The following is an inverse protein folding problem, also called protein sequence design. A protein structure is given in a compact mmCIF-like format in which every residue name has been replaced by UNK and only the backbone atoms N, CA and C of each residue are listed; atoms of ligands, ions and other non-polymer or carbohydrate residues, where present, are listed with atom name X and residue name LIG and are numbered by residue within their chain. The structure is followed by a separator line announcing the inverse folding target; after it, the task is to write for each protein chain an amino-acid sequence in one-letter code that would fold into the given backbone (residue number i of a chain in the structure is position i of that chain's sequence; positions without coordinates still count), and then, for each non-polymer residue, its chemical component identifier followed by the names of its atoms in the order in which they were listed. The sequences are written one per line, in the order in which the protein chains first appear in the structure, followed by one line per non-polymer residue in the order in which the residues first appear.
data_IF_087466484699
#
_entry.id   IF_087466484699
#
_cell.length_a   1.000
_cell.length_b   1.000
_cell.length_c   1.000
_cell.angle_alpha   90.00
_cell.angle_beta   90.00
_cell.angle_gamma   90.00
#
_symmetry.space_group_name_H-M   'P 1'
#
loop_
_entity.id
_entity.type
_entity.pdbx_description
1 polymer ?
#
# COMPACT_ATOMS: atom_id res chain seq x y z
N UNK A 1 -3.29 -1.65 6.81
CA UNK A 1 -1.88 -1.50 7.07
C UNK A 1 -1.44 -2.27 8.25
N UNK A 2 -0.51 -3.38 7.84
CA UNK A 2 -0.39 -4.73 8.79
C UNK A 2 -0.33 -4.12 10.36
N UNK A 3 0.40 -3.60 11.01
CA UNK A 3 -0.17 -2.87 12.45
C UNK A 3 -0.91 -2.90 12.99
N UNK A 4 -1.92 -1.86 12.30
CA UNK A 4 -3.21 -1.76 12.56
C UNK A 4 -3.96 -3.37 12.45
N UNK A 5 -4.18 -3.77 11.64
CA UNK A 5 -4.51 -5.09 11.47
C UNK A 5 -3.83 -5.86 12.78
N UNK A 6 -2.90 -5.94 12.96
CA UNK A 6 -2.52 -6.79 14.13
C UNK A 6 -3.39 -6.12 16.05
N UNK A 7 -3.43 -5.04 15.83
CA UNK A 7 -3.75 -4.19 17.14
C UNK A 7 -5.56 -4.95 17.12
N UNK A 8 -6.09 -4.77 15.74
CA UNK A 8 -7.83 -5.56 15.80
C UNK A 8 -7.65 -6.66 15.92
N UNK A 9 -6.61 -7.35 15.38
CA UNK A 9 -7.04 -9.00 15.47
C UNK A 9 -6.59 -9.15 17.03
N UNK A 10 -5.43 -8.49 17.99
CA UNK A 10 -5.21 -9.13 19.26
C UNK A 10 -6.33 -8.04 20.33
N UNK A 11 -6.78 -6.94 19.75
CA UNK A 11 -7.82 -6.65 20.66
C UNK A 11 -9.28 -7.14 20.83
N UNK A 12 -9.67 -7.98 19.40
CA UNK A 12 -10.98 -8.32 19.60
C UNK A 12 -11.16 -9.59 19.24
N UNK A 13 -9.73 -10.70 19.70
CA UNK A 13 -9.57 -12.16 19.48
C UNK A 13 -10.47 -12.99 17.76
N UNK A 14 -10.50 -12.25 17.10
CA UNK A 14 -11.00 -12.02 15.79
C UNK A 14 -9.62 -12.06 14.43
N UNK A 15 -10.15 -12.57 13.41
CA UNK A 15 -9.22 -12.59 12.17
C UNK A 15 -9.78 -11.48 11.62
N UNK A 16 -8.89 -10.72 10.89
CA UNK A 16 -9.31 -9.31 10.44
C UNK A 16 -8.49 -10.02 8.71
N UNK A 17 -9.72 -9.53 8.08
CA UNK A 17 -9.49 -9.56 6.31
C UNK A 17 -10.03 -8.24 5.34
N UNK A 18 -8.57 -8.22 4.59
CA UNK A 18 -8.82 -6.89 3.85
C UNK A 18 -9.89 -7.05 2.40
N UNK A 19 -10.39 -5.88 2.51
CA UNK A 19 -11.44 -6.24 1.42
C UNK A 19 -11.22 -4.87 0.60
N UNK A 20 -10.18 -4.83 -0.48
CA UNK A 20 -10.24 -3.37 -0.48
C UNK A 20 -11.40 -2.92 -1.96
N UNK A 21 -11.89 -2.08 -2.11
CA UNK A 21 -12.61 -1.29 -2.81
C UNK A 21 -12.76 0.09 -3.00
N UNK A 22 -12.98 0.91 -3.87
CA UNK A 22 -13.37 2.40 -4.35
C UNK A 22 -14.72 2.60 -4.63
N UNK A 23 -15.13 3.89 -4.13
CA UNK A 23 -16.55 4.28 -4.42
C UNK A 23 -17.07 4.51 -5.77
N UNK A 24 -16.06 4.57 -6.70
CA UNK A 24 -15.91 4.83 -8.44
C UNK A 24 -16.69 3.10 -8.64
N UNK A 25 -15.98 2.05 -8.51
CA UNK A 25 -16.21 1.21 -9.01
C UNK A 25 -16.35 -0.35 -7.99
N UNK A 26 -16.92 -0.02 -6.49
CA UNK A 26 -17.27 -1.03 -5.63
C UNK A 26 -16.11 -2.15 -5.12
N UNK A 27 -16.20 -2.94 -4.39
CA UNK A 27 -15.48 -3.51 -3.89
C UNK A 27 -15.29 -4.78 -4.93
N UNK A 28 -13.53 -4.99 -4.96
CA UNK A 28 -13.03 -5.55 -5.98
C UNK A 28 -12.17 -6.59 -5.96
N UNK A 29 -11.70 -6.29 -4.34
CA UNK A 29 -11.19 -7.72 -3.86
C UNK A 29 -11.36 -8.57 -2.65
N UNK A 30 -10.47 -9.31 -2.18
CA UNK A 30 -10.88 -9.93 -1.06
C UNK A 30 -9.63 -10.60 -0.68
N UNK A 31 -8.98 -10.83 0.86
CA UNK A 31 -7.79 -11.81 0.96
C UNK A 31 -8.31 -12.59 1.47
N UNK A 32 -7.48 -14.00 0.92
CA UNK A 32 -7.85 -15.13 1.45
C UNK A 32 -6.90 -15.85 2.61
N UNK A 33 -7.21 -16.94 3.18
CA UNK A 33 -6.38 -17.23 4.54
C UNK A 33 -5.44 -17.69 4.34
N UNK A 34 -4.45 -18.01 2.75
CA UNK A 34 -3.56 -18.48 2.80
C UNK A 34 -2.50 -17.79 2.47
N UNK A 35 -3.27 -16.58 1.69
CA UNK A 35 -1.98 -15.39 1.80
C UNK A 35 -2.67 -14.40 2.34
N UNK A 36 -2.25 -13.63 4.00
CA UNK A 36 -2.59 -13.09 4.76
C UNK A 36 -2.00 -11.51 4.23
N UNK A 37 -1.30 -11.25 3.80
CA UNK A 37 -0.89 -9.94 2.77
C UNK A 37 -0.88 -9.60 1.76
N UNK A 38 -1.86 -10.40 0.63
CA UNK A 38 -2.16 -10.22 -0.70
C UNK A 38 -4.11 -10.32 -0.62
N UNK A 39 -4.45 -9.41 -1.89
CA UNK A 39 -5.60 -9.85 -2.25
C UNK A 39 -6.12 -10.45 -3.53
N UNK A 40 -7.11 -11.08 -3.68
CA UNK A 40 -7.24 -11.23 -4.98
C UNK A 40 -8.14 -10.58 -5.44
N UNK A 41 -8.14 -10.25 -7.01
CA UNK A 41 -9.33 -9.83 -7.59
C UNK A 41 -10.75 -10.45 -7.68
N UNK A 42 -11.70 -9.95 -7.69
CA UNK A 42 -12.90 -10.69 -7.58
C UNK A 42 -13.40 -10.90 -9.47
N UNK A 43 -13.08 -11.49 -9.92
CA UNK A 43 -12.76 -11.59 -11.61
C UNK A 43 -13.96 -12.33 -12.15
N UNK A 44 -15.09 -12.46 -10.81
CA UNK A 44 -16.44 -12.93 -11.34
C UNK A 44 -17.22 -11.77 -12.15
N UNK A 45 -16.82 -10.32 -11.47
CA UNK A 45 -17.22 -8.93 -11.40
C UNK A 45 -16.39 -7.85 -11.89
N UNK A 46 -15.23 -8.39 -12.36
CA UNK A 46 -14.21 -7.35 -12.79
C UNK A 46 -13.41 -8.01 -13.74
N UNK A 47 -13.11 -6.93 -14.57
CA UNK A 47 -11.89 -7.27 -15.80
C UNK A 47 -11.04 -6.61 -14.69
N UNK A 48 -9.90 -6.81 -14.22
CA UNK A 48 -8.53 -6.79 -14.20
C UNK A 48 -7.76 -6.35 -15.45
N UNK A 49 -7.14 -5.20 -15.46
CA UNK A 49 -5.77 -4.61 -16.22
C UNK A 49 -4.63 -4.49 -16.06
N UNK A 50 -3.55 -4.71 -15.78
CA UNK A 50 -2.51 -4.27 -15.22
C UNK A 50 -1.49 -3.60 -16.39
N UNK A 51 -1.33 -2.52 -16.14
CA UNK A 51 -0.65 -1.48 -16.88
C UNK A 51 0.63 -0.59 -16.40
N UNK A 52 1.93 -1.20 -17.05
CA UNK A 52 2.80 -0.33 -16.56
C UNK A 52 2.90 0.72 -16.74
N UNK A 53 3.33 1.70 -15.63
CA UNK A 53 3.01 3.25 -15.37
C UNK A 53 3.85 3.91 -16.24
N UNK A 54 5.02 3.80 -16.92
CA UNK A 54 6.02 4.12 -17.23
C UNK A 54 5.51 4.11 -19.01
N UNK A 55 5.45 3.30 -19.37
CA UNK A 55 4.97 2.76 -21.08
C UNK A 55 3.74 2.65 -21.22
N UNK A 56 2.57 2.62 -20.51
CA UNK A 56 1.28 2.33 -20.84
C UNK A 56 0.70 1.57 -21.65
N UNK A 57 1.96 0.54 -21.21
CA UNK A 57 1.55 -1.32 -22.10
C UNK A 57 1.39 -1.80 -20.92
N UNK A 58 0.48 -3.32 -21.33
CA UNK A 58 0.09 -4.45 -20.25
C UNK A 58 1.62 -4.42 -19.62
N UNK A 59 1.48 -4.96 -17.97
CA UNK A 59 2.33 -4.94 -17.21
C UNK A 59 2.90 -6.47 -17.41
N UNK A 60 4.18 -6.98 -17.40
CA UNK A 60 4.18 -8.51 -17.47
C UNK A 60 4.29 -8.89 -15.74
N UNK A 61 4.11 -10.12 -15.69
CA UNK A 61 3.21 -10.80 -14.50
C UNK A 61 4.61 -10.87 -13.31
N UNK A 62 4.28 -10.12 -12.07
CA UNK A 62 5.10 -10.00 -10.79
C UNK A 62 5.85 -8.50 -11.21
N UNK A 63 5.66 -7.86 -11.98
CA UNK A 63 5.82 -6.24 -12.14
C UNK A 63 5.18 -5.40 -11.32
N UNK A 64 5.62 -4.48 -11.16
CA UNK A 64 4.73 -3.22 -10.73
C UNK A 64 3.60 -2.34 -11.69
N UNK A 65 2.47 -2.71 -11.19
CA UNK A 65 1.65 -1.98 -12.56
C UNK A 65 0.14 -0.97 -11.73
N UNK A 66 -0.13 -0.19 -12.74
CA UNK A 66 -0.92 0.71 -11.72
C UNK A 66 -2.59 -0.88 -12.31
N UNK A 67 -3.57 -0.40 -11.47
CA UNK A 67 -4.49 -1.43 -12.07
C UNK A 67 -5.73 -0.37 -11.97
N UNK A 68 -6.36 -0.82 -13.28
CA UNK A 68 -7.37 -0.65 -14.28
C UNK A 68 -8.55 -1.77 -14.01
N UNK A 69 -9.77 -1.24 -13.97
CA UNK A 69 -10.84 -2.08 -13.75
C UNK A 69 -12.11 -1.61 -14.75
N UNK A 70 -12.63 -2.81 -14.94
CA UNK A 70 -13.86 -3.05 -15.77
C UNK A 70 -14.57 -3.39 -14.65
N UNK A 71 -16.20 -3.04 -13.70
CA UNK A 71 -16.93 -3.54 -13.41
C UNK A 71 -18.36 -4.00 -14.49
N UNK A 72 -18.27 -5.60 -14.57
CA UNK A 72 -19.62 -6.65 -15.11
C UNK A 72 -20.87 -5.88 -14.91
N UNK A 73 -20.99 -5.72 -13.39
CA UNK A 73 -22.68 -5.66 -12.95
C UNK A 73 -22.91 -4.67 -12.67
N UNK A 74 -22.60 -3.66 -13.13
CA UNK A 74 -23.00 -2.09 -12.89
C UNK A 74 -23.55 -1.33 -14.21
N UNK A 75 -24.54 -1.80 -14.21
CA UNK A 75 -25.60 -1.73 -15.53
C UNK A 75 -26.10 -0.02 -15.67
N UNK A 76 -26.47 0.25 -14.50
CA UNK A 76 -27.00 1.81 -14.14
C UNK A 76 -25.83 2.95 -13.79
N UNK A 77 -24.65 2.44 -14.05
CA UNK A 77 -23.60 3.49 -13.71
C UNK A 77 -22.08 2.77 -14.20
N UNK A 78 -22.37 2.07 -15.57
CA UNK A 78 -20.62 1.54 -16.15
C UNK A 78 -19.81 1.79 -15.70
N UNK A 79 -18.64 1.28 -15.06
CA UNK A 79 -16.82 1.97 -15.43
C UNK A 79 -16.32 1.17 -16.32
N UNK A 80 -15.65 1.25 -16.90
CA UNK A 80 -15.00 0.56 -18.18
C UNK A 80 -13.92 1.31 -17.90
N UNK A 81 -12.88 0.77 -17.53
CA UNK A 81 -11.23 0.60 -18.03
C UNK A 81 -11.05 1.75 -16.95
N UNK A 82 -11.86 1.94 -16.30
CA UNK A 82 -11.30 2.69 -15.14
C UNK A 82 -9.43 2.50 -14.04
N UNK A 83 -9.14 3.62 -14.47
CA UNK A 83 -7.44 4.10 -13.87
C UNK A 83 -7.58 4.00 -12.78
N UNK A 84 -7.10 3.43 -11.75
CA UNK A 84 -7.47 3.79 -10.35
C UNK A 84 -6.36 4.07 -9.32
N UNK A 85 -5.22 4.28 -10.19
CA UNK A 85 -4.22 4.93 -9.78
C UNK A 85 -3.32 4.40 -8.63
N UNK A 86 -3.96 3.05 -8.19
CA UNK A 86 -3.39 1.98 -6.95
C UNK A 86 -1.81 1.28 -8.22
N UNK A 87 -1.05 1.21 -7.08
CA UNK A 87 0.31 0.54 -7.80
C UNK A 87 -0.06 -0.87 -7.20
N UNK A 88 0.23 -2.25 -7.61
CA UNK A 88 -0.04 -3.25 -7.62
C UNK A 88 1.27 -4.08 -7.69
N UNK A 89 1.20 -5.18 -7.48
CA UNK A 89 1.95 -6.29 -8.32
C UNK A 89 1.13 -7.87 -8.59
N UNK A 90 0.82 -8.33 -9.69
CA UNK A 90 0.26 -8.75 -9.95
C UNK A 90 0.65 -10.26 -10.42
N UNK A 91 -0.04 -11.33 -10.31
CA UNK A 91 0.44 -12.76 -10.00
C UNK A 91 -0.26 -13.57 -10.70
N UNK A 92 -0.15 -14.52 -11.29
CA UNK A 92 -1.39 -15.81 -11.75
C UNK A 92 -0.75 -16.90 -11.04
N UNK A 93 0.37 -16.89 -10.09
CA UNK A 93 0.82 -18.25 -9.75
C UNK A 93 -0.41 -18.94 -8.67
N UNK A 94 -1.01 -19.92 -9.22
CA UNK A 94 -1.52 -20.88 -7.91
C UNK A 94 -1.42 -20.27 -6.60
N UNK A 95 -2.82 -19.86 -5.91
CA UNK A 95 -3.15 -19.82 -4.77
C UNK A 95 -3.78 -21.24 -3.67
N UNK A 96 -2.97 -21.60 -2.76
CA UNK A 96 -3.43 -22.91 -2.00
C UNK A 96 -4.79 -22.69 -1.51
N UNK A 97 -5.92 -21.30 -1.97
CA UNK A 97 -7.10 -21.23 -1.97
C UNK A 97 -7.68 -22.23 -2.72
N UNK A 98 -6.97 -22.50 -4.07
CA UNK A 98 -7.35 -22.99 -4.78
C UNK A 98 -8.39 -21.98 -5.55
N UNK A 99 -8.46 -21.15 -5.53
CA UNK A 99 -8.76 -20.11 -6.33
C UNK A 99 -8.32 -19.52 -7.66
N UNK A 100 -8.82 -19.52 -8.53
CA UNK A 100 -7.89 -19.46 -9.86
C UNK A 100 -7.72 -17.73 -10.18
N UNK A 101 -8.19 -16.78 -9.08
CA UNK A 101 -7.91 -15.87 -9.25
C UNK A 101 -6.91 -14.61 -9.74
N UNK A 102 -6.46 -14.07 -10.39
CA UNK A 102 -5.02 -13.32 -10.15
C UNK A 102 -5.16 -12.19 -8.48
N UNK A 103 -3.91 -12.64 -7.98
CA UNK A 103 -3.29 -12.20 -6.61
C UNK A 103 -2.58 -10.96 -6.95
N UNK A 104 -2.78 -9.85 -6.27
CA UNK A 104 -2.39 -8.47 -5.67
C UNK A 104 -1.06 -8.83 -4.36
N UNK A 105 0.09 -9.61 -4.64
CA UNK A 105 0.79 -9.71 -3.78
C UNK A 105 1.44 -8.55 -3.16
N UNK A 106 0.97 -8.43 -2.00
CA UNK A 106 1.23 -7.47 -0.76
C UNK A 106 -0.14 -6.38 -1.09
N UNK A 107 -1.05 -6.57 -1.44
CA UNK A 107 -2.05 -6.12 -1.88
C UNK A 107 -2.03 -4.52 -2.73
N UNK A 108 -2.58 -3.63 -2.30
CA UNK A 108 -2.28 -2.08 -2.93
C UNK A 108 -0.88 -1.45 -2.01
N UNK A 109 -0.01 -1.61 -2.91
CA UNK A 109 0.95 -0.81 -2.40
C UNK A 109 1.17 0.14 -2.22
N UNK A 110 0.62 1.46 -2.89
CA UNK A 110 0.51 2.65 -3.09
C UNK A 110 -0.36 3.35 -4.19
N UNK A 111 -0.40 4.76 -3.86
CA UNK A 111 -1.33 5.48 -4.57
C UNK A 111 0.19 6.06 -5.78
N UNK A 112 -0.23 6.02 -7.40
CA UNK A 112 0.88 6.90 -8.18
C UNK A 112 0.71 8.38 -8.27
N UNK A 113 -0.46 8.57 -7.49
CA UNK A 113 -0.43 10.10 -7.43
C UNK A 113 0.12 10.67 -6.62
N UNK A 114 0.17 9.63 -5.24
CA UNK A 114 0.75 10.30 -3.98
C UNK A 114 2.39 9.69 -4.17
N UNK A 115 3.02 8.91 -4.81
CA UNK A 115 4.64 8.76 -5.02
C UNK A 115 5.06 10.24 -5.01
N UNK A 116 5.92 10.47 -3.95
CA UNK A 116 7.29 11.55 -4.15
C UNK A 116 8.45 10.81 -4.41
N UNK A 117 9.02 11.56 -5.45
CA UNK A 117 10.26 11.23 -5.44
C UNK A 117 11.50 11.86 -4.62
N UNK A 118 11.87 11.58 -3.74
CA UNK A 118 12.66 12.11 -3.13
C UNK A 118 14.72 11.66 -2.68
N UNK A 119 15.33 12.41 -3.44
CA UNK A 119 16.66 12.15 -3.62
C UNK A 119 16.52 10.85 -5.20
N UNK A 120 15.80 10.96 -5.90
CA UNK A 120 15.67 9.96 -7.01
C UNK A 120 14.95 8.51 -6.63
N UNK A 121 14.53 8.26 -5.20
CA UNK A 121 13.73 7.07 -5.05
C UNK A 121 12.47 7.41 -4.60
N UNK A 122 11.88 6.59 -4.80
CA UNK A 122 10.09 6.52 -5.25
C UNK A 122 9.45 6.40 -3.77
N UNK A 123 8.98 7.70 -2.91
CA UNK A 123 8.46 7.02 -1.32
C UNK A 123 7.11 7.55 -1.86
N UNK A 124 5.97 6.41 -1.27
CA UNK A 124 4.84 6.57 -0.90
C UNK A 124 4.48 6.63 0.65
N UNK A 125 3.63 7.71 0.83
CA UNK A 125 3.48 7.72 2.28
C UNK A 125 2.88 6.48 3.10
N UNK A 126 2.28 5.57 2.51
CA UNK A 126 2.28 4.63 3.15
C UNK A 126 3.12 3.66 3.46
N UNK A 127 4.04 3.94 2.89
CA UNK A 127 5.58 2.87 3.20
C UNK A 127 5.90 3.80 4.52
N UNK A 128 5.60 5.17 4.71
CA UNK A 128 6.19 6.04 5.30
C UNK A 128 5.32 5.58 6.99
N UNK A 129 3.88 5.53 6.57
CA UNK A 129 3.02 5.34 7.94
C UNK A 129 3.20 4.08 8.11
N UNK A 130 3.19 2.40 7.66
CA UNK A 130 3.37 1.55 7.72
C UNK A 130 4.93 1.42 8.80
N UNK A 131 6.09 1.82 8.45
CA UNK A 131 7.21 2.12 9.38
C UNK A 131 6.76 3.09 10.66
N UNK A 132 6.04 4.10 10.66
CA UNK A 132 5.84 5.12 12.05
C UNK A 132 5.03 4.14 12.77
N UNK A 133 3.92 3.60 12.43
CA UNK A 133 3.32 2.67 12.62
C UNK A 133 3.49 1.21 13.70
N UNK A 134 5.14 0.84 13.46
CA UNK A 134 5.41 -0.14 14.10
C UNK A 134 5.73 0.36 15.45
N UNK A 135 6.03 1.61 15.66
CA UNK A 135 6.46 2.15 16.84
C UNK A 135 5.23 2.79 18.16
N UNK A 136 4.72 1.95 18.82
CA UNK A 136 3.57 2.12 19.99
C UNK A 136 4.06 4.00 20.40
N UNK A 137 5.13 4.17 20.80
CA UNK A 137 5.45 5.08 21.34
C UNK A 137 5.45 6.25 20.72
N UNK A 138 5.01 6.50 19.41
CA UNK A 138 4.65 7.38 18.61
C UNK A 138 3.16 7.67 18.40
N UNK A 139 2.84 8.77 18.80
CA UNK A 139 1.38 9.14 19.08
C UNK A 139 0.93 9.65 17.50
N UNK A 140 1.58 10.57 16.93
CA UNK A 140 1.36 11.65 16.12
C UNK A 140 2.65 11.75 15.18
N UNK A 141 1.93 12.06 13.96
CA UNK A 141 3.74 12.14 12.73
C UNK A 141 3.24 13.28 11.65
N UNK A 142 4.24 13.83 11.51
CA UNK A 142 4.16 14.59 10.43
C UNK A 142 5.56 14.46 8.93
N UNK A 143 5.12 14.17 7.79
CA UNK A 143 5.81 14.06 6.39
C UNK A 143 5.95 15.62 6.28
N UNK A 144 7.36 15.77 5.65
CA UNK A 144 7.57 17.50 5.22
C UNK A 144 8.35 17.03 3.97
N UNK A 145 7.70 17.38 2.64
CA UNK A 145 8.82 16.94 1.92
C UNK A 145 9.60 18.82 1.03
N UNK A 146 10.42 18.92 1.25
CA UNK A 146 11.12 20.54 0.76
C UNK A 146 12.33 20.02 -0.34
N UNK A 147 12.86 21.12 -0.89
CA UNK A 147 13.71 21.60 -1.81
C UNK A 147 15.19 21.65 -0.90
N UNK A 148 16.19 21.03 -0.80
CA UNK A 148 17.23 21.49 -0.68
C UNK A 148 18.69 21.24 -1.77
N UNK A 149 19.27 22.41 -2.05
CA UNK A 149 20.28 22.21 -3.10
C UNK A 149 19.58 21.61 -4.22
N UNK A 150 18.20 22.10 -4.86
CA UNK A 150 17.98 21.06 -6.69
C UNK A 150 17.61 19.76 -5.83
N UNK A 151 17.77 19.32 -4.78
CA UNK A 151 17.43 17.72 -4.45
C UNK A 151 15.90 18.09 -3.49
N UNK A 152 15.12 16.80 -3.85
CA UNK A 152 13.79 17.10 -2.94
C UNK A 152 14.57 16.26 -1.48
N UNK A 153 13.91 16.48 -0.66
CA UNK A 153 14.63 15.81 1.21
C UNK A 153 13.05 15.69 1.57
N UNK A 154 13.29 14.84 2.67
CA UNK A 154 11.82 14.43 3.61
C UNK A 154 12.31 14.30 4.82
N UNK A 155 11.75 15.24 5.36
CA UNK A 155 11.62 15.11 7.36
C UNK A 155 10.65 14.40 7.78
N UNK A 156 10.64 13.39 8.83
CA UNK A 156 9.52 13.35 9.53
C UNK A 156 9.36 13.61 10.86
N UNK A 157 8.91 14.24 11.49
CA UNK A 157 8.56 15.21 12.36
C UNK A 157 7.60 14.38 13.29
N UNK A 158 8.05 12.95 14.62
CA UNK A 158 7.21 12.52 15.31
C UNK A 158 6.85 13.04 16.61
N UNK A 159 5.96 13.12 17.15
CA UNK A 159 5.42 13.37 18.45
C UNK A 159 5.35 12.06 19.56
N UNK A 160 5.92 11.62 20.11
CA UNK A 160 6.04 10.73 21.45
C UNK A 160 4.49 10.93 22.14
N UNK A 161 4.01 9.91 22.47
CA UNK A 161 3.36 9.66 23.42
C UNK A 161 3.62 10.17 24.69
N UNK A 162 2.72 10.41 25.87
CA UNK A 162 3.41 11.47 26.98
C UNK A 162 3.91 9.89 28.23
N UNK A 163 3.81 9.33 27.95
CA UNK A 163 4.75 7.87 28.58
C UNK A 163 5.57 7.58 28.09
N UNK A 164 6.30 8.11 27.01
CA UNK A 164 7.46 7.76 26.41
C UNK A 164 8.47 8.50 27.10
N UNK A 165 9.38 7.64 27.65
CA UNK A 165 10.81 8.51 28.41
C UNK A 165 12.08 8.38 27.28
N UNK A 166 11.78 8.14 26.36
CA UNK A 166 13.07 8.20 25.34
C UNK A 166 12.73 8.51 23.87
N UNK A 167 12.32 9.73 23.79
CA UNK A 167 12.23 10.62 22.32
C UNK A 167 13.17 10.69 21.49
N UNK A 168 14.44 10.26 22.33
CA UNK A 168 15.50 10.29 21.23
C UNK A 168 15.78 9.12 20.82
N UNK A 169 15.89 7.73 21.72
CA UNK A 169 16.16 6.35 20.93
C UNK A 169 14.64 6.05 19.78
N UNK A 170 13.39 6.84 20.07
CA UNK A 170 12.50 6.57 19.59
C UNK A 170 12.48 7.31 18.33
N UNK A 171 13.32 8.34 17.82
CA UNK A 171 13.25 9.17 16.68
C UNK A 171 14.54 8.33 16.14
N UNK A 172 15.59 7.85 16.47
CA UNK A 172 16.67 7.33 15.91
C UNK A 172 16.64 6.10 15.38
N UNK A 173 15.75 5.19 15.79
CA UNK A 173 15.25 3.53 15.15
C UNK A 173 14.55 4.16 14.33
N UNK A 174 13.58 5.20 14.19
CA UNK A 174 12.58 5.19 13.29
C UNK A 174 13.24 5.97 11.66
N UNK A 175 14.22 6.21 11.80
CA UNK A 175 14.55 6.99 11.22
C UNK A 175 15.81 6.30 10.62
N UNK A 176 16.67 5.71 11.44
CA UNK A 176 16.92 4.15 10.31
C UNK A 176 15.95 3.04 9.82
N UNK A 177 15.08 2.97 10.64
CA UNK A 177 14.31 1.78 9.93
C UNK A 177 13.57 2.45 8.56
N UNK A 178 13.22 3.70 8.57
CA UNK A 178 12.82 4.77 7.74
C UNK A 178 13.93 4.65 6.10
N UNK A 179 15.26 4.67 6.94
CA UNK A 179 16.13 4.91 5.62
C UNK A 179 16.47 3.39 5.44
N UNK A 180 16.56 2.06 6.21
CA UNK A 180 16.31 0.44 5.26
C UNK A 180 15.71 0.56 4.37
N UNK A 181 14.46 0.70 4.61
CA UNK A 181 13.53 0.43 4.03
C UNK A 181 12.82 1.17 2.53
N UNK A 182 13.48 2.59 2.92
CA UNK A 182 12.66 3.38 1.65
C UNK A 182 14.23 3.45 0.67
N UNK A 183 15.36 2.75 1.08
CA UNK A 183 16.78 3.44 0.61
C UNK A 183 16.91 4.46 0.34
N UNK A 184 16.67 5.82 1.05
CA UNK A 184 17.28 6.84 1.52
C UNK A 184 18.11 7.45 2.21
N UNK A 185 19.45 7.88 1.45
CA UNK A 185 20.74 8.10 2.11
C UNK A 185 20.39 8.93 3.72
N UNK A 186 21.51 8.88 3.97
CA UNK A 186 21.43 9.97 5.45
C UNK A 186 21.97 11.71 4.73
#
# INVERSE_FOLDING_TARGET
IPSTKKVIEESWGARCFDHPGATEVGAFGFQCEHQPQSVHINEEEFVAEFIDPSTGEPAQDDAHAELVLTNLGRVGSPVIRYRTGDLVQPSHDPCPCGRPFVLLKGGILGRLDDMVIVRGVNVFPSAVENIVREFAEIEEYRVEIFEREAMRELRLIVEPGAESNSGTAVRDQTAERLRRRTGLGP
#
